data_IF_431219958123
#
_entry.id   IF_431219958123
#
_cell.length_a   1.000
_cell.length_b   1.000
_cell.length_c   1.000
_cell.angle_alpha   90.00
_cell.angle_beta   90.00
_cell.angle_gamma   90.00
#
_symmetry.space_group_name_H-M   'P 1'
#
loop_
_entity.id
_entity.type
_entity.pdbx_description
1 polymer ?
#
# COMPACT_ATOMS: atom_id res chain seq x y z
N UNK A 1 18.51 26.24 17.49
CA UNK A 1 17.86 25.69 15.75
C UNK A 1 18.26 24.59 15.00
N UNK A 2 17.45 23.61 15.89
CA UNK A 2 17.34 22.30 15.04
C UNK A 2 17.15 22.06 13.84
N UNK A 3 17.74 21.99 12.70
CA UNK A 3 18.10 21.63 10.98
C UNK A 3 16.71 20.31 11.16
N UNK A 4 15.81 20.27 10.96
CA UNK A 4 15.11 19.51 10.47
C UNK A 4 15.61 18.76 9.02
N UNK A 5 16.51 17.91 9.34
CA UNK A 5 16.47 16.86 7.86
C UNK A 5 15.30 15.70 8.24
N UNK A 6 14.51 16.25 7.44
CA UNK A 6 13.63 15.08 6.57
C UNK A 6 14.27 14.00 6.04
N UNK A 7 14.26 12.96 6.83
CA UNK A 7 14.79 11.99 6.50
C UNK A 7 15.10 11.72 4.76
N UNK A 8 15.99 11.19 4.07
CA UNK A 8 16.27 11.04 2.75
C UNK A 8 15.15 9.81 1.91
N UNK A 9 14.68 9.25 2.92
CA UNK A 9 13.99 8.39 2.43
C UNK A 9 12.66 8.21 2.77
N UNK A 10 12.05 8.16 1.46
CA UNK A 10 10.32 8.81 1.07
C UNK A 10 10.00 7.76 2.00
N UNK A 11 9.12 8.00 2.57
CA UNK A 11 8.35 6.81 3.55
C UNK A 11 7.14 6.24 2.77
N UNK A 12 6.91 5.07 2.66
CA UNK A 12 5.74 4.27 2.30
C UNK A 12 4.64 4.49 3.16
N UNK A 13 4.41 5.44 3.22
CA UNK A 13 2.70 5.64 3.93
C UNK A 13 1.40 5.38 3.40
N UNK A 14 0.44 5.21 3.91
CA UNK A 14 -0.88 4.68 3.58
C UNK A 14 -1.74 6.35 3.02
N UNK A 15 -2.92 5.91 2.90
CA UNK A 15 -4.00 7.34 2.55
C UNK A 15 -3.69 8.22 3.76
N UNK A 16 -3.76 7.85 4.72
CA UNK A 16 -4.25 8.58 6.27
C UNK A 16 -2.84 9.25 6.62
N UNK A 17 -1.63 8.50 6.04
CA UNK A 17 -0.23 9.19 6.47
C UNK A 17 0.34 8.55 7.49
N UNK A 18 -0.06 7.11 7.66
CA UNK A 18 0.66 6.16 8.68
C UNK A 18 1.66 5.71 7.63
N UNK A 19 2.57 5.25 8.70
CA UNK A 19 3.64 4.57 7.91
C UNK A 19 3.38 2.77 7.82
N UNK A 20 4.10 2.42 7.04
CA UNK A 20 3.71 0.59 6.22
C UNK A 20 5.20 0.36 6.40
N UNK A 21 5.30 -0.91 7.04
CA UNK A 21 6.42 -1.78 6.77
C UNK A 21 6.18 -3.12 6.28
N UNK A 22 7.20 -3.70 6.02
CA UNK A 22 7.21 -5.29 5.41
C UNK A 22 6.65 -5.88 6.10
N UNK A 23 5.62 -6.76 6.02
CA UNK A 23 4.73 -7.56 6.76
C UNK A 23 3.56 -7.10 6.95
N UNK A 24 3.53 -5.82 7.10
CA UNK A 24 1.87 -5.33 7.68
C UNK A 24 0.69 -6.05 7.18
N UNK A 25 -0.51 -5.89 6.97
CA UNK A 25 -1.82 -5.42 6.75
C UNK A 25 -2.25 -4.07 6.58
N UNK A 26 -3.07 -4.36 4.82
CA UNK A 26 -3.68 -3.03 4.99
C UNK A 26 -5.04 -3.54 4.05
N UNK A 27 -5.95 -2.43 3.94
CA UNK A 27 -7.05 -2.84 3.44
C UNK A 27 -7.52 -1.68 2.79
N UNK A 28 -7.97 -1.76 1.59
CA UNK A 28 -8.58 -1.41 0.79
C UNK A 28 -9.55 0.08 0.71
N UNK A 29 -9.37 1.30 0.44
CA UNK A 29 -10.51 2.33 0.92
C UNK A 29 -11.76 2.49 0.11
N UNK A 30 -11.33 2.20 -1.38
CA UNK A 30 -11.96 1.85 -2.31
C UNK A 30 -12.31 1.04 -3.39
N UNK A 31 -13.06 0.70 -4.18
CA UNK A 31 -13.18 -0.89 -5.39
C UNK A 31 -11.88 -0.21 -6.52
N UNK A 32 -11.40 -1.42 -6.75
CA UNK A 32 -10.33 -0.78 -7.93
C UNK A 32 -10.02 -2.51 -8.74
N UNK A 33 -10.22 -1.85 -10.21
CA UNK A 33 -10.27 -2.45 -11.35
C UNK A 33 -8.54 -3.16 -11.24
N UNK A 34 -8.39 -3.99 -11.34
CA UNK A 34 -6.89 -4.73 -11.61
C UNK A 34 -6.78 -4.38 -13.01
N UNK A 35 -5.63 -3.54 -13.59
CA UNK A 35 -5.18 -3.70 -15.13
C UNK A 35 -4.97 -4.47 -15.80
N UNK A 36 -5.37 -4.90 -16.80
CA UNK A 36 -5.33 -6.55 -17.46
C UNK A 36 -5.83 -7.92 -16.84
N UNK A 37 -7.28 -7.38 -15.96
CA UNK A 37 -8.02 -8.76 -15.32
C UNK A 37 -9.22 -7.78 -15.56
N UNK A 38 -10.48 -8.40 -15.53
CA UNK A 38 -11.76 -8.69 -15.08
C UNK A 38 -12.15 -8.58 -13.40
N UNK A 39 -11.13 -8.92 -12.80
CA UNK A 39 -11.04 -8.89 -11.26
C UNK A 39 -11.29 -7.35 -10.82
N UNK A 40 -12.02 -7.19 -9.87
CA UNK A 40 -12.53 -6.23 -9.49
C UNK A 40 -11.95 -6.29 -7.82
N UNK A 41 -11.21 -5.60 -7.35
CA UNK A 41 -10.69 -5.55 -5.61
C UNK A 41 -11.85 -4.57 -5.20
N UNK A 42 -12.31 -5.41 -4.51
CA UNK A 42 -13.53 -4.17 -3.63
C UNK A 42 -13.26 -3.91 -2.53
N UNK A 43 -13.69 -2.30 -2.02
CA UNK A 43 -13.50 -1.66 -0.65
C UNK A 43 -13.57 -2.72 0.30
N UNK A 44 -12.57 -2.67 1.38
CA UNK A 44 -12.54 -4.04 2.53
C UNK A 44 -11.78 -4.86 2.32
N UNK A 45 -11.18 -5.00 1.19
CA UNK A 45 -10.67 -6.09 0.60
C UNK A 45 -9.25 -6.44 1.55
N UNK A 46 -8.78 -7.19 2.17
CA UNK A 46 -7.76 -7.14 3.30
C UNK A 46 -6.42 -8.07 2.57
N UNK A 47 -5.39 -7.11 2.56
CA UNK A 47 -3.93 -7.55 1.68
C UNK A 47 -3.04 -7.63 2.99
N UNK A 48 -2.85 -8.91 3.43
CA UNK A 48 -1.74 -9.34 4.43
C UNK A 48 -0.26 -8.94 3.87
N UNK A 49 0.11 -9.44 4.60
CA UNK A 49 2.26 -9.49 4.51
C UNK A 49 2.20 -8.49 3.61
N UNK A 50 2.00 -7.39 2.98
CA UNK A 50 2.40 -6.53 2.17
C UNK A 50 4.39 -6.29 2.59
N UNK A 51 4.67 -5.78 0.88
CA UNK A 51 6.43 -6.21 1.50
C UNK A 51 6.52 -4.18 0.48
N UNK A 52 7.24 -4.00 1.20
CA UNK A 52 8.09 -2.07 0.52
C UNK A 52 8.24 -2.36 -0.63
N UNK A 53 8.12 -1.73 -1.79
CA UNK A 53 9.05 -1.57 -2.76
C UNK A 53 10.01 -0.56 -2.50
N UNK A 54 10.36 -0.14 -4.29
CA UNK A 54 11.69 1.00 -4.03
C UNK A 54 10.73 2.47 -4.07
N UNK A 55 9.54 2.10 -4.68
CA UNK A 55 8.54 3.39 -4.80
C UNK A 55 7.99 2.92 -3.51
N UNK A 56 7.86 4.46 -2.74
CA UNK A 56 7.02 5.38 -1.77
C UNK A 56 5.70 4.91 -2.17
N UNK A 57 5.30 4.93 -3.04
CA UNK A 57 3.82 4.88 -3.48
C UNK A 57 3.32 4.06 -3.68
N UNK A 58 4.03 2.49 -3.66
CA UNK A 58 3.59 1.31 -4.20
C UNK A 58 3.99 0.07 -3.12
N UNK A 59 3.52 -0.75 -2.82
CA UNK A 59 3.24 -2.08 -2.33
C UNK A 59 3.06 -3.16 -2.90
N UNK A 60 3.78 -3.86 -2.98
CA UNK A 60 3.61 -5.41 -3.64
C UNK A 60 2.77 -6.62 -2.01
N UNK A 61 1.46 -6.65 -2.40
CA UNK A 61 0.61 -7.75 -1.78
C UNK A 61 0.20 -8.76 -2.36
N UNK A 62 -0.66 -9.64 -1.79
CA UNK A 62 -1.37 -10.56 -2.28
C UNK A 62 -2.86 -10.40 -1.98
N UNK A 63 -3.83 -10.39 -2.90
CA UNK A 63 -5.02 -9.94 -3.45
C UNK A 63 -6.18 -10.78 -4.22
N UNK A 64 -6.96 -11.25 -4.05
CA UNK A 64 -7.73 -12.07 -4.83
C UNK A 64 -6.66 -14.10 -4.99
N UNK A 65 -6.18 -14.00 -4.81
CA UNK A 65 -4.98 -15.23 -4.74
C UNK A 65 -3.83 -15.20 -5.68
N UNK A 66 -3.51 -13.92 -6.28
CA UNK A 66 -2.76 -13.18 -7.00
C UNK A 66 -1.56 -12.32 -6.34
N UNK A 67 -0.31 -12.31 -6.72
CA UNK A 67 0.40 -11.05 -6.63
C UNK A 67 0.53 -10.10 -7.52
N UNK A 68 0.62 -8.41 -6.84
CA UNK A 68 0.04 -7.39 -7.49
C UNK A 68 0.85 -6.40 -7.02
N UNK A 69 1.32 -5.17 -7.39
CA UNK A 69 1.89 -3.77 -6.50
C UNK A 69 0.18 -2.86 -6.77
N UNK A 70 0.19 -2.82 -5.96
CA UNK A 70 -0.77 -1.65 -4.80
C UNK A 70 -0.34 -0.25 -4.53
N UNK A 71 -1.04 0.79 -5.07
CA UNK A 71 -0.64 2.12 -4.65
C UNK A 71 -1.42 2.07 -3.49
N UNK A 72 -0.45 3.48 -2.42
CA UNK A 72 -0.71 3.23 -1.25
C UNK A 72 -1.59 4.46 -1.04
N UNK A 73 -1.72 5.02 -1.77
CA UNK A 73 -3.14 6.02 -1.80
C UNK A 73 -4.60 5.38 -1.58
N UNK A 74 -4.58 4.55 -1.89
CA UNK A 74 -6.39 3.57 -2.01
C UNK A 74 -5.84 2.50 -0.86
N UNK A 75 -4.92 2.54 0.23
CA UNK A 75 -4.58 1.48 0.81
C UNK A 75 -4.67 2.49 2.55
N UNK A 76 -5.38 1.78 3.79
CA UNK A 76 -4.98 1.88 4.78
C UNK A 76 -4.26 0.73 5.83
N UNK A 77 -4.00 0.99 6.04
CA UNK A 77 -3.37 0.62 7.70
C UNK A 77 -4.12 -0.11 8.39
N UNK A 78 -4.36 -1.63 8.04
CA UNK A 78 -5.02 -2.29 9.00
C UNK A 78 -5.21 -2.68 10.48
#
# INVERSE_FOLDING_TARGET
>A
MRRFYPSLYMETKDSNGNLLNDGDAVTLIKDLKVKGSSQTLKRGTVVKNIRLTNSPAEVEGRAGGSMMVLRTEFLKKA
#
